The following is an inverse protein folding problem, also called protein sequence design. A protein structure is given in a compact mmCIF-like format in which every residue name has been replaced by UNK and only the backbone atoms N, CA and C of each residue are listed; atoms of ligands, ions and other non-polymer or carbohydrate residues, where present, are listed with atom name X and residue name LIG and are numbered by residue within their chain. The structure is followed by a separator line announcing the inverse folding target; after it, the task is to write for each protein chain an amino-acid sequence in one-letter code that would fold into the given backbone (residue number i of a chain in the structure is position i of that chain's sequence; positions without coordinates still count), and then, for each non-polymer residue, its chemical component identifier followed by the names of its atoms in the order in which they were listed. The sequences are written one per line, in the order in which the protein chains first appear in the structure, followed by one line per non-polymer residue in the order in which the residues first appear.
data_IF_263669352982
#
_entry.id   IF_263669352982
#
_cell.length_a   1.000
_cell.length_b   1.000
_cell.length_c   1.000
_cell.angle_alpha   90.00
_cell.angle_beta   90.00
_cell.angle_gamma   90.00
#
_symmetry.space_group_name_H-M   'P 1'
#
loop_
_entity.id
_entity.type
_entity.pdbx_description
1 polymer ?
#
# COMPACT_ATOMS: atom_id res chain seq x y z
N UNK A 1 -21.01 10.26 -15.31
CA UNK A 1 -21.12 11.11 -14.20
C UNK A 1 -20.81 9.65 -12.56
N UNK A 2 -20.18 10.04 -11.93
CA UNK A 2 -19.96 9.14 -10.22
C UNK A 2 -21.04 9.89 -9.56
N UNK A 3 -22.41 8.72 -9.74
CA UNK A 3 -23.55 9.15 -9.13
C UNK A 3 -23.00 8.47 -7.59
N UNK A 4 -21.93 9.11 -6.45
CA UNK A 4 -21.66 8.18 -5.26
C UNK A 4 -22.96 8.58 -4.35
N UNK A 5 -23.66 7.29 -4.08
CA UNK A 5 -24.39 7.56 -3.45
C UNK A 5 -23.95 7.72 -1.91
N UNK A 6 -23.02 8.75 -1.86
CA UNK A 6 -22.63 8.56 -0.20
C UNK A 6 -22.43 10.38 -0.33
N UNK A 7 -22.98 11.17 0.31
CA UNK A 7 -22.91 12.65 0.69
C UNK A 7 -21.77 13.07 1.65
N UNK A 8 -21.08 12.18 1.94
CA UNK A 8 -19.89 12.00 2.81
C UNK A 8 -19.32 10.84 3.19
N UNK A 9 -18.29 11.83 3.41
CA UNK A 9 -16.89 10.87 4.03
C UNK A 9 -17.01 9.53 4.85
N UNK A 10 -17.89 10.24 6.02
CA UNK A 10 -18.36 9.23 6.79
C UNK A 10 -19.14 8.07 6.86
N UNK A 11 -20.40 8.39 5.75
CA UNK A 11 -21.07 7.49 5.24
C UNK A 11 -20.49 6.18 4.44
N UNK A 12 -19.34 6.47 3.67
CA UNK A 12 -18.23 6.26 3.00
C UNK A 12 -17.67 5.27 3.88
N UNK A 13 -17.26 5.42 4.92
CA UNK A 13 -16.21 4.98 5.63
C UNK A 13 -17.18 3.74 6.85
N UNK A 14 -18.37 3.94 7.59
CA UNK A 14 -19.59 3.29 8.46
C UNK A 14 -20.14 2.52 7.23
N UNK A 15 -20.58 3.04 6.03
CA UNK A 15 -21.75 2.51 5.28
C UNK A 15 -22.82 1.37 6.12
N UNK A 16 -23.11 2.59 7.09
CA UNK A 16 -24.30 1.80 7.66
C UNK A 16 -23.85 0.31 8.40
N UNK A 17 -23.04 0.67 9.23
CA UNK A 17 -22.35 -0.68 10.05
C UNK A 17 -21.56 -1.66 9.30
N UNK A 18 -21.79 -1.57 7.84
CA UNK A 18 -20.82 -2.48 7.25
C UNK A 18 -19.67 -2.24 6.83
N UNK A 19 -19.20 -1.01 6.91
CA UNK A 19 -17.74 -0.29 6.43
C UNK A 19 -16.83 -0.77 7.03
N UNK A 20 -16.95 -1.21 8.03
CA UNK A 20 -15.95 -2.03 8.77
C UNK A 20 -15.32 -3.40 8.08
N UNK A 21 -16.39 -3.88 7.68
CA UNK A 21 -15.66 -5.69 6.77
C UNK A 21 -15.16 -5.05 5.39
N UNK A 22 -15.63 -4.58 4.67
CA UNK A 22 -15.34 -3.42 3.76
C UNK A 22 -13.91 -3.43 4.20
N UNK A 23 -13.67 -2.34 4.85
CA UNK A 23 -12.46 -1.42 5.23
C UNK A 23 -11.48 -2.77 5.87
N UNK A 24 -11.50 -3.45 6.27
CA UNK A 24 -10.57 -4.34 6.70
C UNK A 24 -9.88 -5.44 5.41
N UNK A 25 -10.96 -5.94 4.68
CA UNK A 25 -10.53 -6.60 3.21
C UNK A 25 -9.86 -5.57 2.57
N UNK A 26 -10.02 -4.64 2.64
CA UNK A 26 -9.31 -3.49 1.66
C UNK A 26 -8.11 -3.22 2.41
N UNK A 27 -7.90 -3.33 3.55
CA UNK A 27 -6.57 -2.79 4.23
C UNK A 27 -5.88 -4.10 4.63
N UNK A 28 -6.14 -5.31 4.48
CA UNK A 28 -5.35 -6.52 4.32
C UNK A 28 -4.69 -6.50 3.06
N UNK A 29 -5.86 -6.21 1.68
CA UNK A 29 -5.20 -6.41 0.41
C UNK A 29 -3.93 -5.60 0.09
N UNK A 30 -4.43 -3.94 0.64
CA UNK A 30 -3.32 -3.36 0.53
C UNK A 30 -1.59 -3.77 0.75
N UNK A 31 -2.30 -3.95 2.28
CA UNK A 31 -1.00 -4.12 3.20
C UNK A 31 0.33 -5.24 2.79
N UNK A 32 -1.06 -6.22 2.10
CA UNK A 32 -0.12 -7.28 1.04
C UNK A 32 0.50 -6.77 0.16
N UNK A 33 0.42 -5.77 -0.45
CA UNK A 33 0.86 -4.92 -2.01
C UNK A 33 2.01 -4.33 -1.55
N UNK A 34 1.96 -3.67 -0.17
CA UNK A 34 3.19 -2.91 0.11
C UNK A 34 4.08 -3.50 0.67
N UNK A 35 3.75 -4.47 1.46
CA UNK A 35 4.83 -5.63 2.30
C UNK A 35 5.88 -6.22 1.24
N UNK A 36 5.00 -6.59 -0.03
CA UNK A 36 5.46 -6.95 -1.20
C UNK A 36 6.36 -5.74 -1.76
N UNK A 37 6.01 -4.59 -2.19
CA UNK A 37 6.70 -3.82 -2.45
C UNK A 37 7.60 -3.36 -1.60
N UNK A 38 7.65 -3.22 -0.50
CA UNK A 38 8.84 -2.82 0.27
C UNK A 38 9.84 -3.91 0.28
N UNK A 39 9.51 -5.23 0.09
CA UNK A 39 10.50 -6.37 0.62
C UNK A 39 11.36 -6.18 -0.89
N UNK A 40 10.78 -6.18 -2.22
CA UNK A 40 11.42 -5.87 -3.17
C UNK A 40 12.30 -4.73 -3.18
N UNK A 41 11.60 -3.21 -2.81
CA UNK A 41 12.53 -2.45 -2.55
C UNK A 41 13.68 -2.30 -2.15
N UNK A 42 13.69 -3.23 -0.68
CA UNK A 42 14.65 -3.29 0.12
C UNK A 42 15.93 -4.25 -0.58
N UNK A 43 15.48 -4.99 -1.25
CA UNK A 43 16.02 -5.76 -1.77
C UNK A 43 17.08 -5.24 -3.17
N UNK A 44 16.28 -4.28 -3.64
CA UNK A 44 16.82 -3.22 -4.97
C UNK A 44 18.08 -3.05 -4.28
N UNK A 45 17.46 -1.91 -3.23
CA UNK A 45 17.98 -1.03 -2.41
C UNK A 45 19.57 -1.62 -1.89
N UNK A 46 20.00 -3.05 -0.89
CA UNK A 46 20.69 -3.61 -1.21
C UNK A 46 21.35 -3.72 -1.83
N UNK A 47 21.25 -4.72 -3.08
CA UNK A 47 21.91 -4.94 -4.20
C UNK A 47 22.58 -3.23 -5.03
N UNK A 48 21.94 -2.10 -5.15
CA UNK A 48 22.17 -1.00 -5.45
C UNK A 48 23.72 -0.39 -4.39
N UNK A 49 23.44 -0.79 -3.17
CA UNK A 49 24.19 -0.01 -2.34
C UNK A 49 26.09 -0.93 -2.31
N UNK A 50 25.25 -2.60 -2.89
CA UNK A 50 26.34 -2.99 -3.11
C UNK A 50 27.31 -2.81 -4.19
N UNK A 51 26.73 -2.47 -5.16
CA UNK A 51 27.45 -2.22 -6.52
C UNK A 51 27.89 -0.58 -6.46
N UNK A 52 27.71 0.00 -5.63
CA UNK A 52 27.78 1.24 -5.58
C UNK A 52 29.52 1.09 -4.62
N UNK A 53 29.64 0.14 -3.98
CA UNK A 53 30.69 -0.05 -3.03
C UNK A 53 31.59 -0.13 -3.82
N UNK A 54 31.31 -1.42 -4.60
CA UNK A 54 32.37 -1.89 -5.62
C UNK A 54 32.58 -0.73 -6.76
N UNK A 55 31.43 0.13 -7.63
CA UNK A 55 32.47 1.34 -8.00
C UNK A 55 33.31 2.09 -7.22
N UNK A 56 32.96 2.33 -6.22
CA UNK A 56 33.78 2.85 -5.22
C UNK A 56 35.30 2.78 -5.05
N UNK A 57 35.75 1.28 -5.10
CA UNK A 57 36.81 0.83 -4.85
C UNK A 57 37.57 0.92 -6.08
N UNK A 58 37.12 0.98 -7.24
CA UNK A 58 37.88 0.88 -8.78
C UNK A 58 38.48 2.38 -8.72
#
# INVERSE_FOLDING_TARGET
MFDLAFSNLHEILDMNGHGIYVWSVYALGISMIVISFSIAKKRISGIQKKIKINNASS
#
